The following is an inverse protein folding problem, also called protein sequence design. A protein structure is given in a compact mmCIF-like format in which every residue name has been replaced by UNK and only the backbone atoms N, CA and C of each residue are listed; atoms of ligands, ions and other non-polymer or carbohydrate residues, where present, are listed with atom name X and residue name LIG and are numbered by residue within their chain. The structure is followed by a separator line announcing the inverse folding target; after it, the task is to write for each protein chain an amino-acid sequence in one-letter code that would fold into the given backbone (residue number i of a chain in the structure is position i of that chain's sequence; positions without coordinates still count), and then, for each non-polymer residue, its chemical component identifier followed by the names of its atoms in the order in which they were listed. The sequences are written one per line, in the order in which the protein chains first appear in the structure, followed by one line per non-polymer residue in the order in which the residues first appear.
data_IF_019253598556
#
_entry.id   IF_019253598556
#
_cell.length_a   1.000
_cell.length_b   1.000
_cell.length_c   1.000
_cell.angle_alpha   90.00
_cell.angle_beta   90.00
_cell.angle_gamma   90.00
#
_symmetry.space_group_name_H-M   'P 1'
#
loop_
_entity.id
_entity.type
_entity.pdbx_description
1 polymer ?
#
# COMPACT_ATOMS: atom_id res chain seq x y z
N UNK A 1 0.05 52.07 39.60
CA UNK A 1 -0.16 52.65 38.82
C UNK A 1 -1.57 52.02 38.19
N UNK A 2 -2.70 52.82 38.00
CA UNK A 2 -3.85 53.65 38.00
C UNK A 2 -4.15 53.21 36.68
N UNK A 3 -5.36 53.18 35.86
CA UNK A 3 -6.77 53.92 36.41
C UNK A 3 -6.58 55.15 35.23
N UNK A 4 -7.61 54.38 34.16
CA UNK A 4 -8.17 56.07 33.29
C UNK A 4 -9.05 54.81 32.47
N UNK A 5 -10.42 55.35 32.36
CA UNK A 5 -11.54 56.33 31.74
C UNK A 5 -11.60 55.71 30.54
N UNK A 6 -12.94 55.49 30.14
CA UNK A 6 -13.89 55.72 29.83
C UNK A 6 -14.17 57.01 28.85
N UNK A 7 -15.12 56.99 28.06
CA UNK A 7 -15.82 58.05 26.99
C UNK A 7 -15.74 57.02 25.58
N UNK A 8 -17.11 56.72 25.02
CA UNK A 8 -18.00 57.27 24.93
C UNK A 8 -18.47 58.29 23.98
N UNK A 9 -18.13 58.21 22.69
CA UNK A 9 -18.22 59.37 21.98
C UNK A 9 -18.55 58.11 20.23
N UNK A 10 -20.00 58.05 20.19
CA UNK A 10 -21.00 57.34 18.57
C UNK A 10 -21.01 58.94 17.65
N UNK A 11 -19.97 58.95 16.64
CA UNK A 11 -20.54 59.98 15.94
C UNK A 11 -21.83 59.44 14.91
N UNK A 12 -22.69 60.07 15.49
CA UNK A 12 -23.82 60.16 14.72
C UNK A 12 -23.51 60.41 13.36
N UNK A 13 -23.42 59.80 11.89
CA UNK A 13 -23.41 59.96 10.82
C UNK A 13 -24.75 59.87 10.28
N UNK A 14 -25.50 60.70 10.19
CA UNK A 14 -26.82 61.17 9.51
C UNK A 14 -26.71 61.94 8.31
N UNK A 15 -26.05 60.77 7.21
CA UNK A 15 -25.55 61.55 5.83
C UNK A 15 -26.95 61.38 5.35
N UNK A 16 -27.05 62.53 4.84
CA UNK A 16 -28.23 62.60 3.16
C UNK A 16 -28.09 62.02 2.34
N UNK A 17 -28.59 60.67 1.96
CA UNK A 17 -29.27 59.99 1.04
C UNK A 17 -29.53 61.07 -0.08
N UNK A 18 -28.83 61.94 -0.74
CA UNK A 18 -29.36 62.12 -2.02
C UNK A 18 -29.66 61.13 -2.72
N UNK A 19 -30.47 61.30 -3.87
CA UNK A 19 -31.28 60.27 -4.79
C UNK A 19 -30.16 60.62 -5.87
N UNK A 20 -29.86 59.44 -6.09
CA UNK A 20 -28.40 59.53 -7.48
C UNK A 20 -29.26 58.26 -8.23
N UNK A 21 -30.20 58.99 -8.91
CA UNK A 21 -30.99 58.07 -10.55
C UNK A 21 -29.70 58.05 -11.47
N UNK A 22 -29.12 56.98 -10.99
CA UNK A 22 -27.63 56.80 -12.05
C UNK A 22 -28.34 55.03 -12.21
N UNK A 23 -29.29 54.74 -12.45
CA UNK A 23 -29.28 53.30 -13.00
C UNK A 23 -28.71 52.78 -14.10
N UNK A 24 -28.08 53.20 -15.23
CA UNK A 24 -27.51 52.99 -16.51
C UNK A 24 -26.21 52.49 -16.09
N UNK A 25 -25.80 51.96 -15.03
CA UNK A 25 -24.22 51.62 -15.17
C UNK A 25 -24.53 50.01 -14.76
N UNK A 26 -25.88 49.34 -14.26
CA UNK A 26 -25.89 47.98 -13.79
C UNK A 26 -26.04 46.87 -15.48
N UNK A 27 -26.03 47.49 -16.33
CA UNK A 27 -26.47 46.55 -17.43
C UNK A 27 -24.61 46.65 -18.64
N UNK A 28 -23.65 47.44 -18.00
CA UNK A 28 -22.77 47.52 -18.50
C UNK A 28 -21.91 46.66 -17.99
N UNK A 29 -22.12 46.67 -16.04
CA UNK A 29 -21.26 45.84 -15.47
C UNK A 29 -21.66 44.24 -15.86
N UNK A 30 -23.18 44.02 -16.03
CA UNK A 30 -23.13 42.81 -16.52
C UNK A 30 -22.73 42.01 -17.96
N UNK A 31 -22.62 42.99 -18.96
CA UNK A 31 -21.78 42.62 -20.20
C UNK A 31 -20.64 42.32 -19.96
N UNK A 32 -19.96 43.25 -19.20
CA UNK A 32 -18.54 42.94 -19.03
C UNK A 32 -17.98 41.58 -18.43
N UNK A 33 -19.11 41.70 -17.78
CA UNK A 33 -18.94 40.05 -16.38
C UNK A 33 -19.33 38.81 -17.49
N UNK A 34 -19.80 38.87 -18.36
CA UNK A 34 -20.45 37.73 -19.77
C UNK A 34 -19.17 37.93 -20.33
N UNK A 35 -18.66 38.98 -20.81
CA UNK A 35 -17.31 39.23 -22.03
C UNK A 35 -16.15 38.49 -20.96
N UNK A 36 -16.08 38.85 -20.02
CA UNK A 36 -15.04 38.38 -18.81
C UNK A 36 -15.08 36.70 -18.75
N UNK A 37 -16.72 36.09 -18.39
CA UNK A 37 -16.58 34.76 -18.23
C UNK A 37 -16.71 33.86 -19.24
N UNK A 38 -16.85 34.56 -20.81
CA UNK A 38 -16.67 33.82 -22.70
C UNK A 38 -15.53 33.83 -22.51
N UNK A 39 -14.72 34.99 -22.07
CA UNK A 39 -12.72 34.77 -22.48
C UNK A 39 -12.38 33.82 -21.22
N UNK A 40 -12.76 33.75 -20.09
CA UNK A 40 -12.31 32.51 -19.47
C UNK A 40 -12.96 31.36 -19.99
N UNK A 41 -13.47 31.23 -20.35
CA UNK A 41 -14.18 29.76 -20.69
C UNK A 41 -13.05 29.29 -21.88
N UNK A 42 -13.09 30.14 -23.05
CA UNK A 42 -12.29 29.84 -23.98
C UNK A 42 -10.76 29.27 -23.84
N UNK A 43 -10.13 30.69 -22.50
CA UNK A 43 -9.08 30.33 -22.21
C UNK A 43 -9.18 28.98 -21.69
N UNK A 44 -9.75 28.85 -20.93
CA UNK A 44 -9.94 27.39 -19.95
C UNK A 44 -10.00 26.25 -21.05
N UNK A 45 -10.37 26.33 -22.01
CA UNK A 45 -10.98 25.44 -23.04
C UNK A 45 -9.60 25.38 -23.51
N UNK A 46 -9.26 26.01 -24.62
CA UNK A 46 -7.51 25.83 -24.79
C UNK A 46 -6.46 25.56 -24.24
N UNK A 47 -6.40 25.92 -23.13
CA UNK A 47 -5.86 25.00 -21.84
C UNK A 47 -5.90 23.67 -21.74
N UNK A 48 -7.10 23.18 -21.39
CA UNK A 48 -7.39 21.47 -21.71
C UNK A 48 -6.94 21.10 -23.03
N UNK A 49 -7.11 21.47 -23.96
CA UNK A 49 -6.73 21.27 -25.29
C UNK A 49 -4.99 20.83 -25.53
N UNK A 50 -4.61 22.19 -24.86
CA UNK A 50 -3.34 22.22 -25.48
C UNK A 50 -2.49 20.59 -24.22
N UNK A 51 -3.13 21.08 -22.90
CA UNK A 51 -2.30 19.49 -22.12
C UNK A 51 -2.97 18.22 -22.27
N UNK A 52 -3.84 17.95 -23.45
CA UNK A 52 -4.38 16.58 -24.05
C UNK A 52 -3.60 16.57 -25.13
N UNK A 53 -3.04 17.45 -25.74
CA UNK A 53 -2.57 17.17 -27.08
C UNK A 53 -0.96 17.09 -26.04
N UNK A 54 -0.33 17.23 -25.31
CA UNK A 54 1.20 17.07 -24.20
C UNK A 54 0.69 15.75 -23.58
N UNK A 55 -0.65 15.29 -23.04
CA UNK A 55 -0.58 14.19 -22.56
C UNK A 55 -0.26 12.86 -23.76
N UNK A 56 -0.71 13.34 -24.48
CA UNK A 56 -0.80 12.16 -26.07
C UNK A 56 0.51 12.19 -26.60
N UNK A 57 1.07 13.49 -26.64
CA UNK A 57 2.61 13.33 -27.50
C UNK A 57 3.37 12.44 -26.48
N UNK A 58 3.45 12.58 -25.00
CA UNK A 58 4.04 11.98 -24.08
C UNK A 58 3.34 10.73 -23.61
N UNK A 59 2.76 10.23 -23.88
CA UNK A 59 2.39 8.76 -23.81
C UNK A 59 2.48 8.01 -25.20
N UNK A 60 2.76 8.58 -26.45
CA UNK A 60 3.15 8.69 -27.46
C UNK A 60 4.73 8.09 -27.47
N UNK A 61 5.48 8.90 -27.08
CA UNK A 61 6.65 9.00 -26.85
C UNK A 61 7.27 7.52 -25.71
N UNK A 62 6.39 7.43 -24.56
CA UNK A 62 6.67 6.72 -23.65
C UNK A 62 6.38 5.18 -23.94
N UNK A 63 5.64 5.01 -25.26
CA UNK A 63 5.58 3.81 -25.56
C UNK A 63 6.21 3.55 -26.63
N UNK A 64 7.40 4.34 -27.52
CA UNK A 64 8.22 4.23 -28.19
C UNK A 64 9.05 4.08 -27.53
N UNK A 65 9.59 4.71 -25.93
CA UNK A 65 10.71 3.95 -25.78
C UNK A 65 10.70 2.60 -25.23
N UNK A 66 9.72 2.20 -24.70
CA UNK A 66 9.12 0.92 -24.01
C UNK A 66 9.26 -0.26 -25.14
N UNK A 67 9.27 0.16 -26.23
CA UNK A 67 9.11 -0.80 -27.61
C UNK A 67 10.67 -1.13 -27.83
N UNK A 68 11.74 -0.01 -28.02
CA UNK A 68 12.62 0.11 -27.74
C UNK A 68 13.65 -0.65 -26.66
N UNK A 69 13.32 -0.58 -25.60
CA UNK A 69 13.70 -0.87 -24.91
C UNK A 69 13.98 -2.97 -25.34
N UNK A 70 11.95 -3.14 -25.24
CA UNK A 70 11.55 -4.54 -25.60
C UNK A 70 12.52 -5.14 -26.73
N UNK A 71 13.11 -4.47 -27.78
CA UNK A 71 13.47 -4.84 -28.83
C UNK A 71 15.30 -4.71 -28.42
N UNK A 72 15.84 -4.02 -27.82
CA UNK A 72 17.19 -3.99 -27.09
C UNK A 72 17.32 -5.68 -25.92
N UNK A 73 16.27 -5.60 -25.43
CA UNK A 73 16.28 -7.04 -24.48
C UNK A 73 16.20 -8.11 -25.73
N UNK A 74 15.37 -8.44 -26.61
CA UNK A 74 15.52 -9.37 -27.20
C UNK A 74 17.14 -9.62 -28.11
N UNK A 75 17.17 -8.49 -28.59
CA UNK A 75 18.63 -8.61 -29.60
C UNK A 75 19.31 -9.34 -27.96
N UNK A 76 20.13 -8.72 -27.03
CA UNK A 76 20.24 -9.04 -26.19
C UNK A 76 20.25 -10.90 -25.76
N UNK A 77 18.85 -11.15 -25.67
CA UNK A 77 18.56 -12.22 -25.26
C UNK A 77 19.48 -12.91 -26.44
N UNK A 78 18.78 -13.06 -27.96
CA UNK A 78 19.79 -13.65 -29.24
C UNK A 78 21.36 -13.97 -28.85
N UNK A 79 21.59 -12.74 -28.79
CA UNK A 79 23.41 -12.93 -28.59
C UNK A 79 24.02 -14.17 -27.47
N UNK A 80 22.84 -13.65 -26.19
CA UNK A 80 23.34 -14.93 -25.11
C UNK A 80 22.80 -16.21 -25.43
N UNK A 81 21.64 -16.49 -26.17
CA UNK A 81 20.93 -17.54 -27.00
C UNK A 81 22.59 -18.09 -28.18
N UNK A 82 23.31 -17.71 -28.63
CA UNK A 82 24.01 -18.23 -29.77
C UNK A 82 25.78 -18.52 -28.71
N UNK A 83 25.66 -17.56 -27.93
CA UNK A 83 27.14 -17.90 -26.77
C UNK A 83 26.88 -19.27 -26.59
N UNK A 84 25.71 -19.87 -25.62
CA UNK A 84 25.77 -21.06 -25.22
C UNK A 84 25.68 -22.22 -26.44
N UNK A 85 25.57 -21.84 -27.81
CA UNK A 85 25.36 -23.22 -28.61
C UNK A 85 27.02 -23.53 -29.03
N UNK A 86 27.50 -22.70 -29.27
CA UNK A 86 28.99 -23.01 -29.58
C UNK A 86 29.53 -23.47 -28.51
N UNK A 87 29.22 -23.39 -27.38
CA UNK A 87 30.09 -24.08 -26.37
C UNK A 87 29.97 -25.69 -25.94
N UNK A 88 28.81 -25.88 -26.98
CA UNK A 88 28.15 -27.58 -26.88
C UNK A 88 28.57 -28.54 -27.68
N UNK A 89 29.26 -28.01 -29.41
CA UNK A 89 29.63 -28.95 -30.27
C UNK A 89 30.71 -29.45 -30.20
N UNK A 90 31.87 -28.73 -28.74
CA UNK A 90 33.40 -29.71 -28.52
C UNK A 90 33.43 -30.93 -28.36
N UNK A 91 32.02 -31.21 -27.58
CA UNK A 91 32.30 -32.77 -26.69
C UNK A 91 31.82 -33.93 -27.47
N UNK A 92 33.00 -34.67 -27.72
CA UNK A 92 32.53 -36.08 -28.51
C UNK A 92 32.16 -36.82 -27.71
N UNK A 93 30.99 -37.28 -28.07
CA UNK A 93 30.14 -37.95 -26.77
C UNK A 93 30.22 -39.21 -27.46
N UNK A 94 31.05 -40.23 -27.12
CA UNK A 94 31.56 -42.03 -27.70
C UNK A 94 29.52 -42.46 -27.74
N UNK A 95 29.06 -43.24 -29.28
CA UNK A 95 28.32 -43.96 -29.32
C UNK A 95 28.41 -45.33 -28.67
N UNK A 96 27.41 -44.76 -27.60
CA UNK A 96 26.69 -46.60 -27.52
C UNK A 96 25.26 -46.72 -27.38
N UNK A 97 24.95 -47.39 -28.47
CA UNK A 97 23.99 -48.82 -28.38
C UNK A 97 23.70 -49.59 -27.59
N UNK A 98 22.24 -50.29 -27.28
CA UNK A 98 21.70 -50.10 -27.04
C UNK A 98 21.23 -51.41 -25.81
N UNK A 99 20.55 -51.53 -24.53
CA UNK A 99 20.11 -52.35 -23.83
C UNK A 99 18.95 -51.74 -22.46
N UNK A 100 18.09 -51.69 -22.73
CA UNK A 100 16.86 -51.26 -21.58
C UNK A 100 16.63 -52.93 -21.04
N UNK A 101 17.33 -52.94 -19.85
CA UNK A 101 17.03 -54.30 -19.21
C UNK A 101 15.99 -53.72 -18.48
N UNK A 102 14.72 -54.44 -18.04
CA UNK A 102 13.71 -53.91 -17.16
C UNK A 102 13.57 -54.80 -16.11
N UNK A 103 14.69 -54.07 -15.38
CA UNK A 103 14.89 -54.76 -13.58
C UNK A 103 15.79 -54.32 -12.62
N UNK A 104 15.20 -53.77 -12.17
CA UNK A 104 15.87 -53.09 -11.45
C UNK A 104 14.49 -51.85 -10.05
N UNK A 105 13.55 -52.90 -9.86
CA UNK A 105 12.75 -52.80 -8.85
C UNK A 105 12.74 -52.97 -7.37
N UNK A 106 14.31 -52.94 -6.73
CA UNK A 106 14.90 -53.20 -5.47
C UNK A 106 15.95 -52.49 -5.05
N UNK A 107 15.85 -51.67 -4.64
CA UNK A 107 16.59 -51.08 -3.28
C UNK A 107 18.32 -51.08 -3.33
N UNK A 108 18.70 -49.87 -3.49
CA UNK A 108 19.75 -49.58 -2.61
C UNK A 108 19.67 -47.69 -2.46
N UNK A 109 18.83 -47.12 -1.54
CA UNK A 109 18.85 -45.89 -1.41
C UNK A 109 20.59 -45.67 -0.47
N UNK A 110 21.43 -44.72 -1.13
CA UNK A 110 22.21 -43.89 -1.18
C UNK A 110 21.89 -42.70 -0.09
N UNK A 111 22.01 -42.81 1.05
CA UNK A 111 21.76 -41.23 1.84
C UNK A 111 22.35 -40.05 1.20
N UNK A 112 21.97 -39.12 0.93
CA UNK A 112 22.24 -38.15 0.60
C UNK A 112 22.32 -36.99 2.10
N UNK A 113 22.79 -36.82 2.96
CA UNK A 113 23.04 -36.28 3.93
C UNK A 113 23.10 -34.68 3.94
N UNK A 114 21.57 -34.32 3.66
CA UNK A 114 21.71 -32.41 3.60
C UNK A 114 20.79 -32.04 5.16
N UNK A 115 21.55 -31.97 5.44
CA UNK A 115 20.79 -31.55 7.00
C UNK A 115 20.74 -29.69 7.12
N UNK A 116 19.31 -30.05 7.08
CA UNK A 116 18.41 -28.50 7.26
C UNK A 116 17.57 -28.47 7.51
N UNK A 117 17.59 -29.09 9.53
CA UNK A 117 15.95 -28.81 10.00
C UNK A 117 15.06 -27.49 9.99
N UNK A 118 14.17 -27.91 8.79
CA UNK A 118 13.01 -27.02 9.14
C UNK A 118 12.27 -28.02 8.45
N UNK A 119 11.74 -29.14 8.57
CA UNK A 119 10.61 -30.20 8.39
C UNK A 119 9.51 -30.14 8.73
N UNK A 120 8.75 -28.82 7.43
CA UNK A 120 7.11 -29.06 7.48
C UNK A 120 6.83 -30.14 7.04
N UNK A 121 5.93 -30.77 7.77
CA UNK A 121 5.23 -31.66 8.24
C UNK A 121 4.78 -32.41 6.45
N UNK A 122 5.51 -33.44 6.10
CA UNK A 122 5.65 -33.93 4.08
C UNK A 122 4.49 -34.39 4.38
N UNK A 123 3.57 -33.87 3.17
CA UNK A 123 2.42 -34.08 2.99
C UNK A 123 2.22 -35.09 1.45
N UNK A 124 2.51 -36.39 2.11
CA UNK A 124 2.60 -38.14 1.52
C UNK A 124 3.21 -37.85 0.36
N UNK A 125 4.73 -37.40 0.30
CA UNK A 125 5.35 -37.43 -1.22
C UNK A 125 5.12 -36.33 -2.19
N UNK A 126 3.89 -35.67 -2.04
CA UNK A 126 3.81 -34.26 -3.40
C UNK A 126 4.37 -33.64 -2.47
N UNK A 127 4.94 -33.28 -3.67
CA UNK A 127 6.03 -31.76 -3.75
C UNK A 127 4.96 -30.90 -3.46
N UNK A 128 5.88 -30.27 -2.54
CA UNK A 128 4.97 -28.50 -1.99
C UNK A 128 5.56 -27.32 -2.42
N UNK A 129 4.65 -26.54 -3.14
CA UNK A 129 4.54 -24.71 -3.80
C UNK A 129 4.20 -23.97 -2.47
N UNK A 130 5.47 -23.06 -2.17
CA UNK A 130 5.44 -21.96 -1.32
C UNK A 130 5.50 -20.65 -1.99
N UNK A 131 4.82 -19.61 -1.33
CA UNK A 131 5.07 -18.37 -2.15
C UNK A 131 4.70 -18.25 -3.50
N UNK A 132 3.47 -18.99 -3.57
CA UNK A 132 2.87 -19.10 -5.02
C UNK A 132 1.43 -18.23 -5.75
N UNK A 133 1.69 -17.90 -7.40
CA UNK A 133 0.57 -17.19 -7.66
C UNK A 133 -0.03 -17.56 -8.83
N UNK A 134 -1.06 -17.80 -8.54
CA UNK A 134 -2.02 -18.33 -9.67
C UNK A 134 -1.67 -17.31 -11.03
N UNK A 135 -1.34 -17.33 -11.79
CA UNK A 135 -1.68 -16.60 -13.51
C UNK A 135 -2.98 -16.69 -13.88
N UNK A 136 -2.94 -15.23 -14.82
CA UNK A 136 -4.43 -15.29 -15.19
C UNK A 136 -4.81 -16.56 -16.48
N UNK A 137 -3.65 -17.21 -17.07
CA UNK A 137 -3.54 -18.48 -17.75
C UNK A 137 -3.96 -19.58 -16.84
N UNK A 138 -3.92 -19.85 -16.01
CA UNK A 138 -4.60 -20.82 -14.75
C UNK A 138 -3.13 -20.92 -14.59
N UNK A 139 -2.09 -21.22 -14.96
CA UNK A 139 -0.93 -21.24 -14.40
C UNK A 139 -0.25 -20.83 -12.92
N UNK A 140 0.49 -22.10 -12.29
CA UNK A 140 0.99 -21.69 -10.72
C UNK A 140 2.48 -21.49 -10.94
N UNK A 141 2.86 -19.92 -10.57
CA UNK A 141 4.32 -19.97 -9.66
C UNK A 141 5.11 -20.10 -8.96
N UNK A 142 5.63 -20.46 -8.39
CA UNK A 142 6.28 -20.06 -6.91
C UNK A 142 7.48 -21.19 -6.41
N UNK A 143 8.07 -21.34 -5.46
CA UNK A 143 9.21 -21.84 -4.77
C UNK A 143 8.49 -23.33 -4.69
N UNK A 144 9.33 -24.35 -4.97
CA UNK A 144 9.03 -25.96 -4.52
C UNK A 144 10.19 -26.29 -3.44
N UNK A 145 9.26 -27.36 -2.53
CA UNK A 145 10.18 -27.66 -2.22
C UNK A 145 9.70 -29.61 -1.70
N UNK A 146 10.18 -30.24 -1.57
CA UNK A 146 10.18 -31.71 -1.27
C UNK A 146 9.91 -32.23 -2.88
N UNK A 147 10.39 -32.01 -3.68
CA UNK A 147 10.90 -32.68 -5.31
C UNK A 147 11.97 -33.21 -5.43
N UNK A 148 11.95 -34.68 -5.85
CA UNK A 148 12.99 -35.35 -6.52
C UNK A 148 13.12 -34.95 -7.34
N UNK A 149 12.53 -33.88 -8.49
CA UNK A 149 13.22 -33.52 -10.00
C UNK A 149 14.03 -32.08 -9.31
N UNK A 150 13.73 -31.28 -8.36
CA UNK A 150 14.10 -30.16 -8.52
C UNK A 150 14.49 -29.86 -7.31
N UNK A 151 15.57 -29.08 -7.32
CA UNK A 151 15.83 -28.07 -6.07
C UNK A 151 15.57 -27.97 -5.13
N UNK A 152 14.94 -27.99 -3.44
CA UNK A 152 14.54 -27.62 -2.79
C UNK A 152 14.48 -25.92 -2.77
N UNK A 153 13.50 -25.01 -2.73
CA UNK A 153 13.58 -23.79 -3.17
C UNK A 153 13.77 -22.87 -4.91
N UNK A 154 13.85 -24.13 -5.40
CA UNK A 154 13.45 -23.52 -7.28
C UNK A 154 12.47 -23.26 -7.21
N UNK A 155 12.22 -21.85 -8.12
CA UNK A 155 11.49 -21.31 -8.25
C UNK A 155 11.11 -22.07 -9.92
N UNK A 156 9.45 -22.28 -9.48
CA UNK A 156 8.94 -22.92 -11.13
C UNK A 156 7.79 -22.65 -11.64
N UNK A 157 7.78 -23.24 -12.48
CA UNK A 157 5.78 -22.40 -13.48
C UNK A 157 5.39 -24.06 -13.71
N UNK A 158 4.15 -24.24 -13.48
CA UNK A 158 3.69 -24.93 -13.42
C UNK A 158 2.47 -25.48 -14.53
N UNK A 159 2.01 -26.22 -15.06
CA UNK A 159 1.08 -26.20 -16.52
C UNK A 159 -0.22 -25.78 -15.88
N UNK A 160 -0.98 -25.22 -16.13
CA UNK A 160 -2.53 -24.94 -16.12
C UNK A 160 -3.14 -25.89 -15.15
N UNK A 161 -3.92 -25.15 -13.73
CA UNK A 161 -4.64 -26.25 -12.80
C UNK A 161 -6.05 -26.42 -13.32
N UNK A 162 -6.63 -27.16 -13.16
CA UNK A 162 -7.76 -27.56 -13.89
C UNK A 162 -9.20 -27.09 -12.69
N UNK A 163 -8.65 -26.87 -11.52
CA UNK A 163 -9.21 -26.51 -10.57
C UNK A 163 -8.73 -24.88 -9.94
N UNK A 164 -9.43 -24.50 -9.14
CA UNK A 164 -9.06 -22.73 -8.54
C UNK A 164 -8.25 -23.33 -7.83
N UNK A 165 -6.76 -22.67 -7.62
CA UNK A 165 -5.76 -22.84 -6.81
C UNK A 165 -6.08 -22.07 -5.12
N UNK A 166 -6.25 -22.89 -4.08
CA UNK A 166 -6.07 -22.08 -2.97
C UNK A 166 -5.20 -23.02 -1.87
N UNK A 167 -4.97 -22.38 -1.05
CA UNK A 167 -3.69 -22.96 -0.16
C UNK A 167 -4.19 -23.78 0.30
N UNK A 168 -3.33 -24.34 1.20
CA UNK A 168 -3.41 -26.16 1.83
C UNK A 168 -4.21 -27.34 1.42
N UNK A 169 -4.41 -26.64 0.01
CA UNK A 169 -5.35 -27.75 -1.18
C UNK A 169 -3.81 -28.70 -1.62
N UNK A 170 -4.54 -30.04 -2.13
CA UNK A 170 -3.13 -30.62 -3.46
C UNK A 170 -3.78 -29.84 -4.79
N UNK A 171 -3.21 -29.51 -5.59
CA UNK A 171 -3.97 -29.13 -7.02
C UNK A 171 -3.10 -30.50 -8.10
N UNK A 172 -4.27 -30.29 -8.88
CA UNK A 172 -3.62 -31.65 -10.24
C UNK A 172 -3.33 -30.54 -11.37
N UNK A 173 -2.37 -30.33 -12.23
CA UNK A 173 -1.91 -29.63 -13.28
C UNK A 173 -2.43 -30.31 -14.53
N UNK A 174 -2.63 -29.67 -15.86
CA UNK A 174 -3.11 -30.54 -16.85
C UNK A 174 -2.18 -31.23 -17.01
N UNK A 175 -1.23 -31.20 -16.60
CA UNK A 175 0.00 -32.44 -17.31
C UNK A 175 0.15 -33.84 -16.36
N UNK A 176 -1.09 -33.63 -15.09
CA UNK A 176 -0.93 -34.63 -14.60
C UNK A 176 -0.15 -34.69 -13.24
N UNK A 177 0.46 -33.84 -12.93
CA UNK A 177 1.53 -33.62 -12.24
C UNK A 177 0.61 -33.00 -10.97
N UNK A 178 1.00 -33.03 -9.29
CA UNK A 178 0.26 -32.79 -8.45
C UNK A 178 1.14 -32.10 -7.62
N UNK A 179 0.58 -31.16 -6.93
CA UNK A 179 2.01 -30.03 -6.21
C UNK A 179 0.62 -29.84 -4.84
N UNK A 180 1.34 -29.91 -3.16
CA UNK A 180 0.46 -29.39 -2.49
C UNK A 180 0.39 -27.82 -2.26
N UNK A 181 -0.07 -26.55 -2.45
CA UNK A 181 0.57 -25.67 -2.32
C UNK A 181 -0.05 -25.42 -0.99
N UNK A 182 0.99 -25.13 -0.43
CA UNK A 182 1.09 -24.48 0.75
C UNK A 182 0.40 -23.43 1.13
N UNK A 183 -0.55 -23.24 2.40
CA UNK A 183 -1.32 -22.18 2.80
C UNK A 183 -0.23 -21.57 2.58
N UNK A 184 -0.65 -19.55 2.38
CA UNK A 184 0.10 -19.01 2.76
C UNK A 184 -0.44 -18.64 3.74
N UNK A 185 -0.34 -19.54 5.05
CA UNK A 185 0.02 -19.09 6.33
C UNK A 185 0.74 -18.16 5.99
N UNK A 186 0.22 -16.76 5.99
CA UNK A 186 0.75 -15.22 6.21
C UNK A 186 1.49 -16.07 7.63
N UNK A 187 2.53 -16.76 8.41
CA UNK A 187 2.82 -17.33 9.64
C UNK A 187 3.03 -15.59 10.36
N UNK A 188 2.98 -14.66 9.73
CA UNK A 188 3.20 -13.44 9.99
C UNK A 188 2.30 -12.73 9.92
N UNK A 189 0.71 -13.02 9.06
CA UNK A 189 -0.84 -12.54 9.48
C UNK A 189 -0.59 -11.82 10.78
N UNK A 190 -0.60 -10.36 11.27
CA UNK A 190 -0.32 -10.15 12.47
C UNK A 190 -1.96 -10.52 13.09
N UNK A 191 -1.99 -10.62 13.57
CA UNK A 191 -3.17 -11.87 14.13
C UNK A 191 -4.22 -10.94 14.85
N UNK A 192 -5.16 -10.60 14.80
CA UNK A 192 -6.42 -9.53 14.93
C UNK A 192 -5.90 -9.38 16.88
N UNK A 193 -5.86 -8.44 17.76
CA UNK A 193 -5.47 -8.10 19.09
C UNK A 193 -6.38 -9.11 19.44
N UNK A 194 -6.99 -9.89 20.49
CA UNK A 194 -7.89 -11.03 21.24
C UNK A 194 -9.10 -10.05 21.57
N UNK A 195 -10.06 -9.91 20.90
CA UNK A 195 -11.31 -8.98 21.45
C UNK A 195 -11.39 -7.94 20.52
N UNK A 196 -10.61 -7.56 19.52
CA UNK A 196 -10.70 -6.21 18.60
C UNK A 196 -11.72 -7.61 17.12
N UNK A 197 -13.07 -6.88 16.47
CA UNK A 197 -13.19 -6.83 15.49
C UNK A 197 -12.43 -6.93 14.61
N UNK A 198 -12.57 -8.02 13.35
CA UNK A 198 -11.47 -7.51 12.02
C UNK A 198 -12.39 -6.96 11.09
N UNK A 199 -12.28 -6.15 9.86
CA UNK A 199 -12.99 -5.59 9.07
C UNK A 199 -12.41 -6.19 7.79
N UNK A 200 -12.83 -6.87 6.87
CA UNK A 200 -12.28 -7.61 5.45
C UNK A 200 -13.12 -7.03 4.72
N UNK A 201 -12.43 -7.34 3.82
CA UNK A 201 -13.05 -6.32 2.12
C UNK A 201 -13.73 -4.97 2.20
N UNK A 202 -12.04 -3.74 2.69
CA UNK A 202 -12.29 -2.56 3.14
C UNK A 202 -12.03 -2.05 2.35
N UNK A 203 -13.34 -0.66 2.23
CA UNK A 203 -13.32 0.48 1.91
C UNK A 203 -13.43 1.76 2.53
N UNK A 204 -12.65 2.81 2.23
CA UNK A 204 -12.53 3.99 2.28
C UNK A 204 -13.56 4.99 1.87
N UNK A 205 -14.25 5.52 2.84
CA UNK A 205 -15.41 6.29 2.08
C UNK A 205 -14.81 7.75 2.30
N UNK A 206 -15.53 8.64 1.34
CA UNK A 206 -15.39 10.16 1.72
C UNK A 206 -15.40 11.09 2.69
N UNK A 207 -16.03 10.40 3.58
CA UNK A 207 -16.29 11.14 5.40
C UNK A 207 -15.14 10.30 6.05
N UNK A 208 -13.88 9.76 5.75
CA UNK A 208 -12.99 8.84 6.62
C UNK A 208 -13.03 7.97 6.93
N UNK A 209 -14.76 7.21 7.06
CA UNK A 209 -14.69 6.07 8.17
C UNK A 209 -14.79 4.83 6.84
N UNK A 210 -14.70 3.49 7.10
CA UNK A 210 -14.84 2.72 6.63
C UNK A 210 -15.96 1.83 6.27
N UNK A 211 -15.87 1.10 5.49
CA UNK A 211 -17.31 -0.25 5.15
C UNK A 211 -16.52 -1.53 4.89
N UNK A 212 -17.15 -2.39 5.15
CA UNK A 212 -16.70 -3.99 4.68
C UNK A 212 -17.26 -4.74 5.78
N UNK A 213 -16.63 -6.29 5.72
CA UNK A 213 -17.56 -7.28 6.60
C UNK A 213 -16.76 -7.36 7.55
N UNK A 214 -17.67 -7.78 8.76
CA UNK A 214 -16.92 -7.51 10.04
C UNK A 214 -17.10 -8.88 10.33
N UNK A 215 -15.82 -9.69 11.18
CA UNK A 215 -15.86 -10.79 11.69
C UNK A 215 -15.17 -10.70 13.27
N UNK A 216 -15.21 -11.62 14.32
CA UNK A 216 -14.90 -11.81 15.53
C UNK A 216 -15.59 -11.03 16.29
N UNK A 217 -15.99 -10.28 16.00
CA UNK A 217 -17.56 -9.71 16.75
C UNK A 217 -18.24 -9.68 17.92
N UNK A 218 -18.25 -9.13 18.83
CA UNK A 218 -19.33 -9.66 19.48
C UNK A 218 -20.59 -9.40 20.17
N UNK A 219 -20.85 -8.39 19.05
CA UNK A 219 -22.36 -7.62 18.76
C UNK A 219 -22.62 -7.47 17.20
N UNK A 220 -22.11 -8.19 16.21
CA UNK A 220 -22.44 -8.62 15.07
C UNK A 220 -21.99 -10.11 14.74
N UNK A 221 -22.86 -10.65 13.40
CA UNK A 221 -22.60 -11.53 13.08
C UNK A 221 -21.71 -11.75 12.21
N UNK A 222 -19.92 -12.72 12.41
CA UNK A 222 -19.49 -12.75 10.80
C UNK A 222 -19.80 -12.83 9.38
N UNK A 223 -19.58 -11.60 8.90
CA UNK A 223 -20.12 -10.83 7.26
C UNK A 223 -20.96 -10.10 7.55
N UNK A 224 -21.28 -9.82 8.52
CA UNK A 224 -22.21 -8.98 8.43
C UNK A 224 -21.76 -7.54 7.57
N UNK A 225 -22.39 -6.59 7.23
CA UNK A 225 -21.97 -5.63 6.85
C UNK A 225 -21.80 -4.51 7.70
N UNK A 226 -20.72 -3.83 8.04
CA UNK A 226 -20.92 -2.55 9.07
C UNK A 226 -20.24 -1.14 8.52
N UNK A 227 -20.60 -0.14 8.80
CA UNK A 227 -20.16 0.84 7.61
C UNK A 227 -19.75 1.76 9.69
N UNK A 228 -18.31 1.82 9.23
CA UNK A 228 -17.98 2.92 10.96
C UNK A 228 -17.75 4.85 10.85
N UNK A 229 -17.81 5.08 11.94
CA UNK A 229 -17.33 6.49 11.99
C UNK A 229 -16.14 7.03 11.61
N UNK A 230 -16.14 8.40 11.53
CA UNK A 230 -14.40 8.77 10.99
C UNK A 230 -13.20 8.17 11.39
N UNK A 231 -12.28 7.76 11.34
CA UNK A 231 -11.30 7.44 11.69
C UNK A 231 -10.12 8.07 12.16
N UNK A 232 -10.09 7.74 13.67
CA UNK A 232 -9.21 9.08 14.10
C UNK A 232 -7.59 8.39 14.55
N UNK A 233 -7.87 7.61 14.66
CA UNK A 233 -6.24 6.83 14.79
C UNK A 233 -5.61 5.52 14.50
N UNK A 234 -4.68 5.00 14.24
CA UNK A 234 -3.90 4.57 13.05
C UNK A 234 -4.01 4.42 11.65
N UNK A 235 -3.18 3.81 10.89
CA UNK A 235 -2.68 3.87 9.71
C UNK A 235 -4.53 3.05 9.05
N UNK A 236 -4.57 3.57 7.79
CA UNK A 236 -5.39 2.96 6.62
C UNK A 236 -5.22 1.83 5.58
N UNK A 237 -4.36 0.87 6.62
CA UNK A 237 -3.49 -0.18 5.67
C UNK A 237 -3.88 -1.65 5.95
N UNK A 238 -3.50 -2.54 5.00
CA UNK A 238 -4.09 -3.85 5.58
C UNK A 238 -3.06 -4.22 6.79
N UNK A 239 -3.66 -5.14 7.67
CA UNK A 239 -3.51 -5.98 8.74
C UNK A 239 -3.14 -4.62 9.85
N UNK A 240 -3.55 -3.25 9.94
CA UNK A 240 -3.33 -2.29 10.97
C UNK A 240 -4.36 -2.34 11.77
N UNK A 241 -4.33 -1.81 12.88
CA UNK A 241 -5.47 -1.43 14.27
C UNK A 241 -5.76 0.07 13.47
N UNK A 242 -7.03 0.09 13.77
CA UNK A 242 -7.55 1.29 13.77
C UNK A 242 -8.60 1.85 14.66
N UNK A 243 -8.85 2.89 15.25
CA UNK A 243 -9.80 3.48 16.11
C UNK A 243 -10.86 4.80 15.98
N UNK A 244 -11.72 4.33 15.84
CA UNK A 244 -12.64 5.05 14.93
C UNK A 244 -13.08 6.50 16.09
N UNK A 245 -13.88 7.61 15.53
CA UNK A 245 -14.64 8.38 16.27
C UNK A 245 -15.46 8.26 17.24
N UNK A 246 -15.88 7.30 17.48
CA UNK A 246 -17.25 6.67 18.10
C UNK A 246 -16.23 6.03 19.73
N UNK A 247 -15.19 6.05 19.37
CA UNK A 247 -13.75 5.50 20.50
C UNK A 247 -13.72 3.62 19.60
N UNK A 248 -14.54 2.64 18.56
CA UNK A 248 -14.30 1.76 18.20
C UNK A 248 -13.21 1.27 17.94
N UNK A 249 -12.82 0.21 17.97
CA UNK A 249 -11.60 -0.32 17.68
C UNK A 249 -11.84 -1.30 16.61
N UNK A 250 -10.82 -1.03 15.54
CA UNK A 250 -10.82 -2.49 14.55
C UNK A 250 -10.02 -2.53 13.62
N UNK A 251 -9.32 -4.05 13.58
CA UNK A 251 -8.49 -4.65 12.75
C UNK A 251 -9.09 -4.72 11.06
N UNK A 252 -8.01 -4.13 10.11
CA UNK A 252 -8.45 -3.97 8.78
C UNK A 252 -7.40 -5.32 8.15
N UNK A 253 -8.20 -6.63 7.83
CA UNK A 253 -7.64 -7.22 6.91
C UNK A 253 -7.84 -7.29 5.31
N UNK A 254 -7.02 -7.40 4.59
CA UNK A 254 -7.40 -6.98 3.28
C UNK A 254 -7.40 -8.66 2.67
N UNK A 255 -7.17 -9.24 3.31
CA UNK A 255 -7.38 -11.30 2.94
C UNK A 255 -9.08 -11.08 2.37
N UNK A 256 -9.72 -11.86 1.39
CA UNK A 256 -10.64 -12.15 0.60
C UNK A 256 -11.34 -12.76 1.78
N UNK A 257 -12.77 -12.52 1.71
CA UNK A 257 -13.59 -13.59 2.96
C UNK A 257 -13.20 -15.10 2.81
N UNK A 258 -12.77 -15.73 3.49
CA UNK A 258 -12.77 -17.25 3.44
C UNK A 258 -13.89 -17.64 2.75
N UNK A 259 -13.91 -18.25 1.31
CA UNK A 259 -15.00 -19.26 0.90
C UNK A 259 -15.41 -20.05 1.62
N UNK A 260 -15.14 -20.32 3.11
CA UNK A 260 -16.35 -20.75 3.81
C UNK A 260 -17.94 -20.20 4.07
N UNK A 261 -17.87 -19.03 3.28
CA UNK A 261 -18.98 -18.09 3.65
C UNK A 261 -19.71 -18.56 2.34
N UNK A 262 -19.41 -19.45 1.77
CA UNK A 262 -20.37 -19.88 0.26
C UNK A 262 -21.63 -20.39 0.65
N UNK A 263 -22.65 -19.64 1.83
CA UNK A 263 -23.61 -19.26 2.06
C UNK A 263 -24.70 -18.32 1.81
N UNK A 264 -23.80 -17.41 1.20
CA UNK A 264 -24.27 -16.02 1.04
C UNK A 264 -24.24 -15.54 -0.57
N UNK A 265 -23.67 -16.21 -1.22
CA UNK A 265 -23.32 -15.80 -2.56
C UNK A 265 -25.10 -15.96 -3.15
N UNK A 266 -25.42 -14.95 -3.05
CA UNK A 266 -26.90 -13.93 -3.75
C UNK A 266 -27.40 -12.72 -3.68
N UNK A 267 -26.28 -12.03 -3.15
CA UNK A 267 -26.59 -10.33 -2.60
C UNK A 267 -25.83 -9.49 -4.11
N UNK A 268 -27.31 -10.28 -5.20
CA UNK A 268 -27.29 -9.43 -6.37
C UNK A 268 -27.70 -7.25 -5.65
N UNK A 269 -27.04 -6.58 -6.23
CA UNK A 269 -27.07 -5.33 -5.72
C UNK A 269 -28.27 -4.96 -5.64
N UNK A 270 -29.29 -5.16 -5.52
CA UNK A 270 -30.84 -4.93 -5.79
C UNK A 270 -31.17 -3.89 -4.27
N UNK A 271 -31.90 -2.38 -4.28
CA UNK A 271 -32.31 -1.49 -3.12
C UNK A 271 -31.42 -1.55 -1.62
N UNK A 272 -30.94 -0.48 -1.33
CA UNK A 272 -30.49 -0.18 -0.30
C UNK A 272 -31.48 -0.32 0.91
N UNK A 273 -32.15 -1.87 1.55
CA UNK A 273 -33.17 -1.41 2.83
C UNK A 273 -32.31 -0.89 3.64
N UNK A 274 -32.79 0.03 3.93
CA UNK A 274 -32.75 0.81 5.20
C UNK A 274 -31.37 0.18 6.55
N UNK A 275 -30.10 0.27 5.96
CA UNK A 275 -29.43 -0.33 7.10
C UNK A 275 -29.21 0.43 8.40
N UNK A 276 -29.88 -0.42 9.12
CA UNK A 276 -29.14 0.28 10.62
C UNK A 276 -27.78 0.78 10.53
N UNK A 277 -27.24 1.95 10.75
CA UNK A 277 -25.87 1.85 11.51
C UNK A 277 -25.77 1.77 12.63
N UNK A 278 -25.28 0.71 12.78
CA UNK A 278 -25.02 -0.35 14.30
C UNK A 278 -24.00 0.77 14.62
N UNK A 279 -24.34 1.68 15.87
CA UNK A 279 -23.62 2.60 16.73
C UNK A 279 -23.03 1.68 17.79
N UNK A 280 -22.15 1.12 17.43
CA UNK A 280 -21.54 0.11 18.63
C UNK A 280 -21.54 0.94 20.31
N UNK A 281 -21.91 0.56 21.33
CA UNK A 281 -22.23 1.10 22.17
C UNK A 281 -20.86 1.39 22.81
N UNK A 282 -20.27 2.54 23.23
CA UNK A 282 -19.01 2.52 24.30
C UNK A 282 -19.04 1.79 24.93
N UNK A 283 -18.05 0.53 24.92
CA UNK A 283 -17.63 0.04 26.03
C UNK A 283 -17.65 0.84 27.90
N UNK A 284 -18.54 0.32 28.32
CA UNK A 284 -18.53 1.19 29.49
C UNK A 284 -16.73 0.70 30.49
N UNK A 285 -16.09 2.27 30.45
CA UNK A 285 -14.77 2.25 30.99
C UNK A 285 -14.94 1.32 32.63
N UNK A 286 -14.30 0.04 32.79
CA UNK A 286 -13.91 0.32 34.18
C UNK A 286 -13.32 1.09 35.17
N UNK A 287 -14.19 1.76 35.99
CA UNK A 287 -13.75 3.30 36.53
C UNK A 287 -12.60 2.70 37.53
N UNK A 288 -11.32 3.30 36.70
CA UNK A 288 -10.24 4.00 38.10
C UNK A 288 -10.26 4.92 38.13
N UNK A 289 -11.04 5.67 39.17
CA UNK A 289 -11.22 6.90 40.35
C UNK A 289 -9.67 7.34 39.56
N UNK A 290 -10.09 8.82 38.49
CA UNK A 290 -9.06 9.26 38.61
C UNK A 290 -9.87 10.99 38.46
N UNK A 291 -9.20 11.87 39.46
CA UNK A 291 -10.23 13.27 40.32
C UNK A 291 -10.05 14.49 39.18
N UNK A 292 -11.01 14.78 38.84
CA UNK A 292 -11.82 16.16 38.45
C UNK A 292 -10.54 17.07 37.71
N UNK A 293 -10.01 17.38 36.60
CA UNK A 293 -9.43 18.99 36.96
C UNK A 293 -10.56 19.62 35.97
N UNK A 294 -11.39 20.97 36.92
CA UNK A 294 -12.33 21.67 36.25
C UNK A 294 -11.58 22.71 36.11
N UNK A 295 -11.09 23.13 34.60
CA UNK A 295 -10.45 24.64 34.37
C UNK A 295 -10.11 24.50 32.92
N UNK A 296 -11.02 25.35 32.33
CA UNK A 296 -10.97 25.26 30.45
C UNK A 296 -12.57 25.97 30.02
N UNK A 297 -12.39 27.01 30.80
CA UNK A 297 -13.95 27.66 30.10
C UNK A 297 -13.71 29.41 29.86
N UNK A 298 -13.07 29.16 28.34
CA UNK A 298 -12.98 30.72 28.18
C UNK A 298 -12.76 30.19 26.53
N UNK A 299 -13.73 30.63 25.86
CA UNK A 299 -14.46 30.62 24.37
C UNK A 299 -13.20 32.08 23.94
N UNK A 300 -12.29 31.54 22.29
CA UNK A 300 -11.65 32.90 22.09
C UNK A 300 -12.25 32.82 20.33
N UNK A 301 -13.16 33.49 20.14
CA UNK A 301 -13.77 33.20 18.67
C UNK A 301 -12.85 34.19 17.75
N UNK A 302 -11.34 33.29 17.23
CA UNK A 302 -10.91 33.56 15.93
C UNK A 302 -11.64 33.38 14.23
N UNK A 303 -12.38 33.73 13.85
CA UNK A 303 -12.69 33.67 12.50
C UNK A 303 -11.91 32.36 11.41
N UNK A 304 -12.29 31.22 11.28
CA UNK A 304 -11.80 30.38 10.65
C UNK A 304 -11.73 31.11 8.98
N UNK A 305 -10.78 31.68 8.63
CA UNK A 305 -9.89 31.61 6.93
C UNK A 305 -10.25 30.11 6.54
N UNK A 306 -10.89 29.29 5.70
CA UNK A 306 -11.17 28.32 4.79
C UNK A 306 -9.86 28.00 4.14
N UNK A 307 -9.00 27.36 5.23
CA UNK A 307 -7.74 26.53 3.87
C UNK A 307 -8.06 25.84 3.08
N UNK A 308 -7.74 26.35 2.38
CA UNK A 308 -7.30 25.03 1.05
C UNK A 308 -6.56 24.16 1.25
N UNK A 309 -7.77 22.57 0.98
CA UNK A 309 -6.94 21.80 0.76
C UNK A 309 -5.73 21.33 -0.16
N UNK A 310 -4.64 22.26 -0.47
CA UNK A 310 -3.63 21.43 -1.15
C UNK A 310 -3.14 20.03 -1.07
N UNK A 311 -3.54 19.41 -2.11
CA UNK A 311 -3.35 18.14 -2.68
C UNK A 311 -1.60 18.27 -2.19
N UNK A 312 -0.65 17.51 -1.47
CA UNK A 312 0.63 17.57 -1.17
C UNK A 312 1.34 16.76 -1.93
N UNK A 313 1.61 16.50 -2.42
CA UNK A 313 2.75 15.96 -3.50
C UNK A 313 2.98 14.17 -2.19
N UNK A 314 2.44 13.04 -3.24
CA UNK A 314 1.97 11.85 -2.80
C UNK A 314 3.76 11.35 -1.49
N UNK A 315 3.60 11.12 -0.57
CA UNK A 315 4.64 10.67 0.59
C UNK A 315 5.44 9.65 -0.10
N UNK A 316 6.95 9.80 0.04
CA UNK A 316 7.37 8.37 -0.75
C UNK A 316 7.16 7.16 -0.36
N UNK A 317 7.28 6.08 -0.94
CA UNK A 317 7.30 4.76 -0.13
C UNK A 317 8.69 4.54 0.34
N UNK A 318 8.38 3.40 1.42
CA UNK A 318 9.74 2.97 2.23
C UNK A 318 10.37 2.30 1.39
N UNK A 319 12.11 2.37 1.44
CA UNK A 319 12.92 2.09 0.78
C UNK A 319 12.93 0.62 -0.04
N UNK A 320 13.12 0.07 -1.05
CA UNK A 320 13.05 -1.56 -1.19
C UNK A 320 13.78 -2.29 -0.17
N UNK A 321 13.25 -3.68 0.56
CA UNK A 321 14.07 -4.12 0.99
C UNK A 321 15.40 -4.92 0.62
N UNK A 322 15.94 -4.65 -0.30
CA UNK A 322 17.39 -5.66 -0.71
C UNK A 322 18.53 -5.07 -0.14
N UNK A 323 18.54 -4.25 0.47
CA UNK A 323 19.63 -3.85 1.26
C UNK A 323 19.28 -3.14 2.50
N UNK A 324 19.26 -4.07 3.92
CA UNK A 324 18.46 -3.48 5.06
C UNK A 324 20.00 -2.73 5.94
N UNK A 325 19.34 -2.26 6.28
CA UNK A 325 20.65 -1.34 6.87
C UNK A 325 20.91 -2.05 8.07
N UNK A 326 22.16 -2.12 8.80
CA UNK A 326 22.60 -2.86 10.11
C UNK A 326 21.37 -2.30 10.73
N UNK A 327 20.95 -3.53 11.95
CA UNK A 327 19.60 -3.18 12.74
C UNK A 327 19.86 -2.39 13.52
N UNK A 328 18.60 -1.37 13.57
CA UNK A 328 18.90 0.18 14.35
C UNK A 328 19.43 1.18 14.06
N UNK A 329 19.88 1.61 12.65
CA UNK A 329 20.37 2.28 12.01
C UNK A 329 18.97 3.22 11.07
N UNK A 330 18.58 4.16 11.35
CA UNK A 330 17.25 5.15 10.42
C UNK A 330 17.61 4.91 9.47
N UNK A 331 16.54 4.79 8.14
CA UNK A 331 17.01 5.00 6.89
C UNK A 331 16.18 6.29 6.61
N UNK A 332 16.76 7.28 5.43
CA UNK A 332 16.44 8.47 4.79
C UNK A 332 16.34 8.32 3.81
N UNK A 333 15.01 8.04 3.30
CA UNK A 333 14.22 8.24 1.43
C UNK A 333 14.17 9.56 1.10
N UNK A 334 14.48 9.93 -0.09
CA UNK A 334 13.52 11.19 -0.87
C UNK A 334 15.04 12.45 -0.56
N UNK A 335 16.36 12.19 -0.20
CA UNK A 335 17.23 12.46 0.10
C UNK A 335 17.24 13.80 -0.47
N UNK A 336 16.89 14.86 0.17
CA UNK A 336 17.27 16.57 -0.43
C UNK A 336 18.89 16.31 0.00
N UNK A 337 19.90 16.89 -0.61
CA UNK A 337 21.31 17.39 0.14
C UNK A 337 21.00 19.03 -0.33
N UNK A 338 21.00 20.19 1.26
CA UNK A 338 21.35 21.29 1.27
C UNK A 338 23.39 21.74 1.30
N UNK A 339 23.69 22.86 0.34
CA UNK A 339 24.59 23.77 0.61
C UNK A 339 24.71 24.11 1.69
N UNK A 340 24.44 23.83 3.08
CA UNK A 340 24.86 23.70 4.13
C UNK A 340 25.61 22.70 4.64
N UNK A 341 25.68 21.45 3.64
CA UNK A 341 25.91 20.23 3.94
C UNK A 341 24.79 19.21 4.82
N UNK A 342 23.44 20.07 5.61
CA UNK A 342 22.51 18.89 5.99
C UNK A 342 21.78 18.18 4.69
N UNK A 343 20.80 17.17 5.48
CA UNK A 343 19.98 15.99 4.15
C UNK A 343 18.58 16.59 5.00
N UNK A 344 17.82 17.39 4.21
CA UNK A 344 16.51 16.75 4.16
C UNK A 344 15.80 15.35 3.46
N UNK A 345 14.91 14.45 4.04
CA UNK A 345 14.72 13.64 3.68
C UNK A 345 13.21 12.73 4.93
N UNK A 346 12.74 11.69 4.52
CA UNK A 346 11.75 10.92 5.36
C UNK A 346 12.34 9.71 5.87
N UNK A 347 11.93 9.80 7.75
CA UNK A 347 12.75 8.45 8.31
C UNK A 347 12.03 7.59 8.44
N UNK A 348 13.16 6.47 8.09
CA UNK A 348 12.32 4.77 8.33
C UNK A 348 12.91 4.13 9.32
N UNK A 349 12.40 3.48 10.04
CA UNK A 349 13.26 2.39 11.04
C UNK A 349 13.62 2.96 12.28
N UNK A 350 13.59 4.10 12.65
CA UNK A 350 13.67 5.18 13.66
C UNK A 350 13.24 4.64 15.11
N UNK A 351 13.68 4.00 16.33
CA UNK A 351 13.82 3.81 17.57
C UNK A 351 12.79 5.12 18.29
N UNK A 352 13.18 5.88 18.05
CA UNK A 352 12.06 7.50 18.88
C UNK A 352 11.42 8.21 17.53
N UNK A 353 11.71 8.22 16.51
CA UNK A 353 10.58 8.47 15.43
C UNK A 353 9.98 8.18 14.66
N UNK A 354 8.20 8.46 13.66
CA UNK A 354 7.33 7.62 13.44
C UNK A 354 8.03 7.77 12.06
N UNK A 355 7.84 6.34 11.34
CA UNK A 355 8.08 6.39 9.72
C UNK A 355 7.22 7.14 8.65
N UNK A 356 7.84 7.99 8.02
CA UNK A 356 7.85 9.14 6.99
C UNK A 356 7.83 9.90 7.72
N UNK A 357 8.33 10.40 8.58
CA UNK A 357 8.21 11.62 8.84
C UNK A 357 9.76 12.10 8.50
N UNK A 358 9.40 13.32 7.73
CA UNK A 358 10.04 14.63 7.39
C UNK A 358 11.00 15.32 8.40
N UNK A 359 12.43 14.44 8.41
CA UNK A 359 13.59 15.31 9.06
C UNK A 359 14.49 16.36 8.04
N UNK A 360 15.23 16.97 9.37
CA UNK A 360 16.48 17.68 8.27
C UNK A 360 17.51 17.50 9.19
N UNK A 361 18.76 16.69 8.54
CA UNK A 361 19.26 16.38 10.11
C UNK A 361 20.76 17.26 10.29
N UNK A 362 21.22 17.05 11.19
CA UNK A 362 22.95 18.20 11.28
C UNK A 362 23.69 17.77 10.17
N UNK A 363 24.71 18.75 9.59
CA UNK A 363 25.87 18.39 8.78
C UNK A 363 25.98 17.04 8.78
N UNK A 364 26.97 16.73 7.88
CA UNK A 364 27.45 15.20 7.65
C UNK A 364 28.82 15.46 7.50
N UNK A 365 29.74 15.04 8.37
CA UNK A 365 30.90 14.92 8.81
C UNK A 365 31.78 13.55 8.13
N UNK A 366 31.05 12.38 8.20
CA UNK A 366 31.54 11.49 8.01
C UNK A 366 30.68 10.83 7.00
N UNK A 367 31.44 10.05 5.82
CA UNK A 367 30.55 8.53 5.26
C UNK A 367 30.83 9.33 3.36
N UNK A 368 30.17 8.79 2.54
CA UNK A 368 30.07 8.76 1.47
C UNK A 368 28.30 9.40 1.11
N UNK A 369 28.27 10.49 0.26
CA UNK A 369 26.78 10.64 -0.26
C UNK A 369 25.93 10.18 -1.17
N UNK A 370 25.98 9.30 -0.92
CA UNK A 370 25.67 7.99 -2.61
C UNK A 370 24.38 7.17 -1.94
N UNK A 371 23.41 7.04 -2.65
CA UNK A 371 22.64 6.03 -2.12
C UNK A 371 22.65 4.64 -1.39
N UNK A 372 22.29 4.00 -0.91
CA UNK A 372 22.55 3.47 0.02
C UNK A 372 24.02 3.02 0.46
N UNK A 373 23.97 4.04 1.41
CA UNK A 373 25.40 4.45 1.88
C UNK A 373 25.26 5.07 3.33
N UNK A 374 26.00 4.89 4.36
CA UNK A 374 25.45 5.16 5.69
C UNK A 374 26.54 6.47 6.29
N UNK A 375 25.90 7.62 6.62
CA UNK A 375 26.41 9.11 6.62
C UNK A 375 26.46 9.25 8.22
N UNK A 376 27.60 9.87 8.59
CA UNK A 376 26.95 10.54 9.69
C UNK A 376 27.44 11.72 10.21
N UNK A 377 26.60 12.23 11.22
CA UNK A 377 25.92 13.59 10.90
C UNK A 377 27.23 14.14 12.14
N UNK A 378 27.22 15.74 12.27
CA UNK A 378 27.70 16.43 13.46
C UNK A 378 27.03 16.07 14.35
N UNK A 379 25.77 15.41 14.71
CA UNK A 379 24.86 14.87 16.21
C UNK A 379 26.01 13.91 16.55
N UNK A 380 26.58 13.37 15.69
CA UNK A 380 26.93 12.25 15.89
C UNK A 380 26.09 10.93 15.91
N UNK A 381 25.01 11.57 14.83
CA UNK A 381 23.69 10.02 14.21
C UNK A 381 24.00 9.56 13.46
N UNK A 382 23.81 8.17 13.05
CA UNK A 382 24.10 7.47 11.44
C UNK A 382 22.75 7.32 11.00
N UNK A 383 22.98 7.35 9.62
CA UNK A 383 21.51 7.72 9.01
C UNK A 383 21.81 6.83 7.97
N UNK A 384 20.76 5.78 6.97
CA UNK A 384 21.51 5.11 6.10
C UNK A 384 20.38 5.60 5.29
N UNK A 385 21.40 6.26 3.60
CA UNK A 385 20.79 6.43 2.37
C UNK A 385 19.86 5.33 1.58
N UNK A 386 18.36 6.00 1.40
CA UNK A 386 17.70 4.79 0.99
C UNK A 386 16.88 5.57 -0.13
#
# INVERSE_FOLDING_TARGET
EEEALAHGIVPNYMEEFEDFDDFSDEEDILFQAEEALRKSREAAEKRRMEAEERSLNAARLSAEYRQEEFEEQEEEEEENFDFYHQETEGLNVPKKRPTMQLNDLFGTTMPSRNNNNNAIPEANGVPTLYNWIQNEDGTISGNIVGSPNFKDGAKISTSCVLEQARGGMTVATQSGSRYFLEDFYEETSPQAPDGVPTVKSWEVRSGGGIIGLIYNSPYADDGDYIETSPIVEGEIDNYSLVSTESGSQYFLSGDPPDDDADKVSNFEQENPRNFGTITLPKGIPRSVRSTFSLMDLFEDDTPQEAMYLRDGPPRPLPPPFEKIPSEGTPALTGCVFNENGTITGYVFGSPTMRDGTMITTSPIVDGIKEQFETVRTASGSLYYLG
#
